data_IF_376874532906
#
_entry.id   IF_376874532906
#
_cell.length_a   1.000
_cell.length_b   1.000
_cell.length_c   1.000
_cell.angle_alpha   90.00
_cell.angle_beta   90.00
_cell.angle_gamma   90.00
#
_symmetry.space_group_name_H-M   'P 1'
#
loop_
_entity.id
_entity.type
_entity.pdbx_description
1 polymer ?
#
# COMPACT_ATOMS: atom_id res chain seq x y z
N UNK A 1 -24.01 6.39 11.02
CA UNK A 1 -23.96 5.77 9.80
C UNK A 1 -22.24 5.57 9.62
N UNK A 2 -21.93 4.66 8.95
CA UNK A 2 -20.65 4.16 8.55
C UNK A 2 -20.15 4.99 7.11
N UNK A 3 -19.17 6.05 7.07
CA UNK A 3 -18.78 6.29 5.73
C UNK A 3 -18.17 5.38 4.82
N UNK A 4 -19.16 5.50 3.70
CA UNK A 4 -18.65 4.31 2.71
C UNK A 4 -18.02 5.14 1.19
N UNK A 5 -16.49 4.96 0.91
CA UNK A 5 -15.71 5.01 0.04
C UNK A 5 -16.45 4.52 -1.18
N UNK A 6 -16.15 5.90 -2.07
CA UNK A 6 -17.32 6.00 -3.74
C UNK A 6 -16.11 5.27 -4.40
N UNK A 7 -16.21 4.50 -5.39
CA UNK A 7 -15.53 3.79 -6.46
C UNK A 7 -15.43 4.52 -7.47
N UNK A 8 -14.17 5.04 -7.85
CA UNK A 8 -13.45 6.12 -8.59
C UNK A 8 -14.13 5.48 -9.96
N UNK A 9 -14.32 5.63 -11.20
CA UNK A 9 -14.14 4.91 -12.53
C UNK A 9 -13.42 5.60 -13.58
N UNK A 10 -12.83 4.94 -14.36
CA UNK A 10 -11.59 5.82 -15.26
C UNK A 10 -12.45 6.05 -16.64
N UNK A 11 -14.07 5.46 -16.85
CA UNK A 11 -14.44 5.72 -18.22
C UNK A 11 -15.16 6.93 -18.03
N UNK A 12 -15.47 7.68 -16.47
CA UNK A 12 -15.90 8.94 -17.10
C UNK A 12 -15.78 9.94 -15.48
N UNK A 13 -14.22 10.44 -15.53
CA UNK A 13 -13.46 10.97 -14.44
C UNK A 13 -14.62 12.31 -13.50
N UNK A 14 -15.98 12.93 -14.66
CA UNK A 14 -16.08 14.21 -14.31
C UNK A 14 -16.66 13.90 -13.02
N UNK A 15 -17.42 13.08 -12.58
CA UNK A 15 -18.55 12.66 -11.46
C UNK A 15 -17.11 12.08 -9.73
N UNK A 16 -15.83 11.79 -10.35
CA UNK A 16 -15.03 10.95 -9.19
C UNK A 16 -15.30 12.10 -8.35
N UNK A 17 -15.22 11.58 -7.13
CA UNK A 17 -15.20 12.11 -6.16
C UNK A 17 -13.71 11.52 -5.01
N UNK A 18 -12.79 12.45 -4.64
CA UNK A 18 -11.52 12.43 -3.59
C UNK A 18 -11.57 12.50 -2.58
N UNK A 19 -11.58 11.50 -1.46
CA UNK A 19 -11.60 11.26 -0.32
C UNK A 19 -10.15 11.05 0.35
N UNK A 20 -9.45 11.70 1.27
CA UNK A 20 -8.13 10.80 1.58
C UNK A 20 -8.09 9.86 2.34
N UNK A 21 -9.86 9.64 3.30
CA UNK A 21 -9.25 8.47 3.92
C UNK A 21 -9.93 7.41 3.03
N UNK A 22 -10.52 7.51 1.88
CA UNK A 22 -10.54 6.91 0.56
C UNK A 22 -9.02 6.33 -0.38
N UNK A 23 -8.43 7.00 -0.46
CA UNK A 23 -7.20 7.40 -1.03
C UNK A 23 -6.56 5.81 -1.34
N UNK A 24 -6.75 5.17 -0.36
CA UNK A 24 -6.53 3.46 -0.75
C UNK A 24 -7.31 2.50 -2.13
N UNK A 25 -8.13 2.96 -2.33
CA UNK A 25 -9.10 2.76 -3.50
C UNK A 25 -8.37 3.30 -4.73
N UNK A 26 -7.33 4.11 -4.80
CA UNK A 26 -6.01 4.21 -6.17
C UNK A 26 -5.54 3.84 -6.02
N UNK A 27 -4.82 4.48 -4.93
CA UNK A 27 -3.55 4.73 -4.18
C UNK A 27 -3.28 3.38 -3.23
N UNK A 28 -3.22 2.50 -3.94
CA UNK A 28 -2.72 1.35 -2.91
C UNK A 28 -1.62 1.08 -2.40
N UNK A 29 -1.52 1.19 -1.33
CA UNK A 29 -0.03 1.04 -0.31
C UNK A 29 0.88 -0.18 -1.08
N UNK A 30 0.40 -1.41 -1.41
CA UNK A 30 0.67 -2.52 -2.16
C UNK A 30 0.25 -3.30 -3.19
N UNK A 31 0.99 -2.90 -4.44
CA UNK A 31 0.48 -3.19 -5.64
C UNK A 31 0.90 -4.30 -5.89
N UNK A 32 0.33 -5.39 -6.11
CA UNK A 32 0.59 -6.52 -6.73
C UNK A 32 1.72 -6.80 -7.71
N UNK A 33 1.25 -5.32 -8.68
CA UNK A 33 1.75 -5.32 -9.98
C UNK A 33 1.33 -4.07 -10.61
N UNK A 34 2.37 -3.71 -11.43
CA UNK A 34 2.49 -2.03 -11.96
C UNK A 34 1.89 -2.37 -13.64
N UNK A 35 1.02 -1.30 -14.13
CA UNK A 35 0.74 -1.41 -15.28
C UNK A 35 0.74 -0.19 -15.90
N UNK A 36 0.91 0.71 -15.31
CA UNK A 36 1.48 1.43 -16.27
C UNK A 36 3.40 1.94 -16.20
N UNK A 37 4.14 1.81 -15.53
CA UNK A 37 5.44 1.60 -15.58
C UNK A 37 5.38 0.76 -17.17
N UNK A 38 5.91 1.47 -17.93
CA UNK A 38 6.35 1.32 -19.13
C UNK A 38 7.08 2.25 -20.43
N UNK A 39 7.72 1.76 -21.05
CA UNK A 39 8.51 2.63 -22.01
C UNK A 39 9.33 3.65 -21.69
N UNK A 40 9.34 5.15 -22.11
CA UNK A 40 10.22 5.70 -21.42
C UNK A 40 10.28 6.32 -19.62
N UNK A 41 9.42 5.54 -19.41
CA UNK A 41 9.50 5.57 -17.89
C UNK A 41 10.32 4.69 -17.14
N UNK A 42 9.97 3.24 -17.57
CA UNK A 42 10.54 1.93 -17.58
C UNK A 42 12.07 2.11 -17.65
N UNK A 43 12.34 2.91 -18.85
CA UNK A 43 14.00 3.29 -19.31
C UNK A 43 14.59 4.42 -18.34
N UNK A 44 13.40 4.97 -17.71
CA UNK A 44 14.51 5.62 -17.08
C UNK A 44 14.74 5.53 -15.35
N UNK A 45 13.83 4.82 -15.01
CA UNK A 45 13.96 3.73 -14.02
C UNK A 45 14.94 3.21 -13.79
N UNK A 46 15.23 2.22 -14.66
CA UNK A 46 16.09 1.47 -15.20
C UNK A 46 17.59 1.57 -15.00
N UNK A 47 17.77 3.49 -14.99
CA UNK A 47 18.99 3.75 -15.05
C UNK A 47 19.31 4.49 -13.37
N UNK A 48 18.52 4.54 -12.81
CA UNK A 48 18.77 4.77 -11.29
C UNK A 48 19.37 3.42 -10.52
N UNK A 49 20.18 4.34 -10.24
CA UNK A 49 21.47 2.89 -9.44
C UNK A 49 20.61 2.58 -7.77
N UNK A 50 20.11 4.05 -7.34
CA UNK A 50 19.74 3.99 -5.41
C UNK A 50 18.51 2.83 -5.68
N UNK A 51 18.16 2.00 -5.00
CA UNK A 51 17.19 0.88 -4.81
C UNK A 51 16.01 1.37 -4.26
N UNK A 52 16.01 2.37 -3.56
CA UNK A 52 15.21 3.01 -2.76
C UNK A 52 14.54 3.89 -4.33
N UNK A 53 15.01 4.92 -4.90
CA UNK A 53 15.06 5.93 -5.61
C UNK A 53 14.11 5.08 -6.56
N UNK A 54 14.51 3.64 -6.65
CA UNK A 54 14.05 3.18 -8.08
C UNK A 54 12.78 2.70 -8.01
N UNK A 55 12.55 2.13 -6.04
CA UNK A 55 11.59 1.85 -6.05
C UNK A 55 10.30 2.81 -5.88
N UNK A 56 10.57 3.78 -5.37
CA UNK A 56 9.69 5.44 -5.12
C UNK A 56 9.35 5.50 -6.59
N UNK A 57 10.28 5.62 -7.79
CA UNK A 57 9.88 5.67 -8.78
C UNK A 57 8.88 5.10 -9.51
N UNK A 58 8.63 3.90 -9.30
CA UNK A 58 8.04 3.32 -10.11
C UNK A 58 6.41 3.15 -9.18
N UNK A 59 6.24 3.46 -8.28
CA UNK A 59 5.02 3.95 -7.33
C UNK A 59 4.37 5.21 -8.01
N UNK A 60 5.27 6.38 -8.21
CA UNK A 60 5.19 7.53 -8.13
C UNK A 60 4.72 7.43 -9.86
N UNK A 61 5.04 6.57 -10.79
CA UNK A 61 4.74 6.79 -12.12
C UNK A 61 3.25 6.14 -12.01
N UNK A 62 3.01 4.82 -11.00
CA UNK A 62 1.67 4.12 -11.15
C UNK A 62 0.86 5.19 -10.66
N UNK A 63 0.96 5.96 -9.87
CA UNK A 63 0.06 7.03 -8.84
C UNK A 63 -0.15 7.92 -9.72
N UNK A 64 0.90 8.85 -10.52
CA UNK A 64 0.41 9.92 -11.43
C UNK A 64 -0.49 9.59 -12.34
N UNK A 65 -0.04 8.22 -13.12
CA UNK A 65 -1.08 7.86 -14.23
C UNK A 65 -2.33 7.24 -13.62
N UNK A 66 -2.21 6.57 -12.51
CA UNK A 66 -3.80 6.37 -12.11
C UNK A 66 -4.64 7.59 -11.38
N UNK A 67 -3.54 8.65 -10.76
CA UNK A 67 -4.57 9.78 -10.53
C UNK A 67 -5.10 10.60 -11.43
N UNK A 68 -4.37 10.82 -12.63
CA UNK A 68 -4.74 11.02 -14.08
C UNK A 68 -6.00 10.52 -14.56
N UNK A 69 -6.19 8.98 -14.75
CA UNK A 69 -6.87 8.78 -15.25
C UNK A 69 -8.77 8.37 -14.43
N UNK A 70 -8.20 9.18 -13.27
CA UNK A 70 -9.46 8.73 -12.36
C UNK A 70 -10.19 10.22 -11.85
N UNK A 71 -8.83 11.04 -12.12
CA UNK A 71 -9.23 12.56 -11.31
C UNK A 71 -8.96 13.89 -12.23
N UNK A 72 -8.68 13.32 -13.28
CA UNK A 72 -8.11 14.80 -13.84
C UNK A 72 -9.12 15.66 -15.00
N UNK A 73 -10.63 15.16 -15.02
CA UNK A 73 -11.83 15.80 -15.01
C UNK A 73 -12.88 16.20 -13.88
N UNK A 74 -12.35 15.47 -13.05
CA UNK A 74 -12.95 15.57 -11.55
C UNK A 74 -12.95 17.19 -11.34
N UNK A 75 -14.43 17.44 -10.50
CA UNK A 75 -14.27 18.39 -9.94
C UNK A 75 -13.06 19.23 -9.26
N UNK A 76 -12.74 20.06 -9.43
CA UNK A 76 -11.48 20.72 -8.87
C UNK A 76 -11.07 20.76 -7.72
N UNK A 77 -12.18 20.63 -6.95
CA UNK A 77 -12.12 20.80 -5.43
C UNK A 77 -10.84 18.76 -4.89
N UNK A 78 -12.00 17.89 -5.55
CA UNK A 78 -11.29 16.49 -6.00
C UNK A 78 -10.35 16.42 -6.32
N UNK A 79 -10.01 16.91 -7.85
CA UNK A 79 -8.78 16.96 -8.22
C UNK A 79 -7.47 17.26 -7.35
N UNK A 80 -7.74 18.21 -6.86
CA UNK A 80 -6.63 19.27 -6.32
C UNK A 80 -6.21 18.75 -4.78
N UNK A 81 -7.04 18.28 -4.26
CA UNK A 81 -7.33 17.12 -3.28
C UNK A 81 -6.91 15.51 -3.40
N UNK A 82 -6.68 15.00 -4.30
CA UNK A 82 -6.07 13.80 -5.31
C UNK A 82 -4.45 14.02 -5.75
N UNK A 83 -4.40 15.34 -6.48
CA UNK A 83 -3.02 15.66 -5.98
C UNK A 83 -2.16 16.08 -5.15
N UNK A 84 -2.84 16.52 -3.91
CA UNK A 84 -2.52 16.76 -2.68
C UNK A 84 -1.91 15.63 -1.69
N UNK A 85 -2.31 14.75 -1.90
CA UNK A 85 -2.25 13.09 -1.67
C UNK A 85 -1.14 12.90 -2.38
N UNK A 86 -1.00 12.51 -3.68
CA UNK A 86 0.58 12.28 -4.11
C UNK A 86 1.64 13.32 -3.80
N UNK A 87 1.29 14.17 -3.89
CA UNK A 87 2.78 15.46 -3.38
C UNK A 87 2.96 14.90 -2.34
N UNK A 88 2.14 14.95 -0.82
CA UNK A 88 2.56 14.63 0.27
C UNK A 88 3.29 13.11 0.87
N UNK A 89 2.40 12.14 -0.48
CA UNK A 89 3.20 10.65 -0.66
C UNK A 89 4.35 10.85 -0.68
N UNK A 90 5.06 11.22 -1.79
CA UNK A 90 5.72 12.26 -1.94
C UNK A 90 7.15 12.62 -1.13
N UNK A 91 6.28 13.56 -0.52
CA UNK A 91 7.30 14.48 0.68
C UNK A 91 7.63 13.67 1.33
N UNK A 92 6.62 12.64 1.99
CA UNK A 92 6.93 11.55 3.11
C UNK A 92 8.69 10.57 2.37
N UNK A 93 8.63 10.26 1.49
CA UNK A 93 9.27 9.47 0.82
C UNK A 93 10.58 10.29 1.15
N UNK A 94 10.52 11.63 0.48
CA UNK A 94 11.88 12.49 0.22
C UNK A 94 12.14 12.30 2.05
N UNK A 95 11.56 12.87 2.87
CA UNK A 95 12.16 12.98 4.03
C UNK A 95 12.71 11.74 4.70
N UNK A 96 11.88 10.85 4.76
CA UNK A 96 12.57 9.05 4.91
C UNK A 96 13.66 9.26 4.02
N UNK A 97 14.35 9.34 2.75
CA UNK A 97 15.19 9.08 1.87
C UNK A 97 16.63 10.06 1.98
N UNK A 98 16.36 11.11 2.54
CA UNK A 98 17.06 12.26 2.93
C UNK A 98 17.23 12.45 4.03
N UNK A 99 16.88 11.86 5.48
CA UNK A 99 16.75 11.90 6.99
C UNK A 99 16.29 13.38 7.45
N UNK A 100 15.43 13.64 7.20
CA UNK A 100 14.40 14.92 7.43
C UNK A 100 15.34 16.33 6.41
N UNK A 101 15.93 15.94 5.93
CA UNK A 101 16.67 17.06 4.56
C UNK A 101 18.24 17.30 5.57
N UNK A 102 18.73 16.15 6.47
CA UNK A 102 19.84 16.42 7.05
C UNK A 102 20.77 15.83 5.95
N UNK A 103 20.47 14.87 4.91
CA UNK A 103 21.49 14.36 4.54
C UNK A 103 21.65 15.01 2.73
N UNK A 104 22.57 16.03 2.35
CA UNK A 104 22.74 16.42 0.86
C UNK A 104 22.75 15.96 0.05
N UNK A 105 23.85 15.38 -0.35
CA UNK A 105 24.27 13.73 -1.16
C UNK A 105 22.44 13.22 -1.45
N UNK A 106 21.62 13.28 -0.30
CA UNK A 106 20.87 12.59 -1.17
C UNK A 106 19.22 13.04 -1.62
N UNK A 107 19.23 14.77 -1.00
CA UNK A 107 18.31 15.66 -1.43
C UNK A 107 18.77 15.55 -2.97
N UNK A 108 20.38 15.90 -3.18
CA UNK A 108 20.70 16.26 -4.93
C UNK A 108 20.11 14.53 -5.70
N UNK A 109 20.31 13.81 -4.98
CA UNK A 109 19.98 12.85 -6.09
C UNK A 109 18.57 12.70 -6.09
N UNK A 110 17.72 12.78 -5.08
CA UNK A 110 16.44 12.79 -4.96
C UNK A 110 15.90 13.88 -6.20
N UNK A 111 16.78 15.08 -5.89
CA UNK A 111 15.81 16.34 -7.22
C UNK A 111 16.48 15.86 -8.56
N UNK A 112 17.69 15.20 -8.62
CA UNK A 112 18.25 15.16 -9.92
C UNK A 112 16.99 13.77 -10.37
N UNK A 113 16.82 12.71 -10.06
CA UNK A 113 15.75 11.03 -9.88
C UNK A 113 14.22 11.45 -10.15
N UNK A 114 13.87 11.79 -9.16
CA UNK A 114 12.94 11.48 -8.63
C UNK A 114 12.09 13.14 -9.42
N UNK A 115 12.50 14.35 -9.39
CA UNK A 115 12.90 15.58 -10.07
C UNK A 115 12.33 15.51 -11.62
N UNK A 116 13.39 15.13 -12.05
CA UNK A 116 13.31 14.82 -13.61
C UNK A 116 12.05 13.97 -13.76
N UNK A 117 11.93 12.65 -13.58
CA UNK A 117 10.79 12.06 -13.35
C UNK A 117 9.40 12.65 -13.35
N UNK A 118 9.61 13.30 -12.26
CA UNK A 118 8.17 14.16 -12.26
C UNK A 118 7.81 15.21 -13.31
N UNK A 119 9.15 16.21 -13.85
CA UNK A 119 8.77 16.61 -14.99
C UNK A 119 7.92 16.57 -16.14
N UNK A 120 9.17 14.91 -16.16
CA UNK A 120 8.64 14.33 -17.52
C UNK A 120 6.57 14.04 -17.37
N UNK A 121 6.67 13.66 -16.65
CA UNK A 121 4.73 13.03 -16.13
C UNK A 121 3.96 14.48 -16.57
N UNK A 122 4.69 15.64 -15.76
CA UNK A 122 3.77 16.93 -16.07
C UNK A 122 3.68 17.11 -17.46
N UNK A 123 4.98 16.81 -18.08
CA UNK A 123 4.67 17.32 -19.77
C UNK A 123 4.40 16.51 -20.60
N UNK A 124 4.07 15.03 -20.23
CA UNK A 124 3.81 14.16 -21.38
C UNK A 124 2.04 14.05 -21.00
N UNK A 125 1.00 14.81 -19.75
CA UNK A 125 -0.16 14.62 -19.29
C UNK A 125 -0.61 15.84 -19.50
N UNK A 126 0.36 17.00 -19.88
CA UNK A 126 -0.37 18.34 -20.26
C UNK A 126 -0.03 18.81 -21.27
N UNK A 127 0.35 18.18 -22.63
CA UNK A 127 0.74 17.93 -23.60
C UNK A 127 -0.83 17.06 -24.29
N UNK A 128 -1.03 15.75 -23.17
CA UNK A 128 -2.39 15.18 -23.76
C UNK A 128 -3.83 15.64 -22.96
N UNK A 129 -3.92 16.77 -22.29
CA UNK A 129 -5.07 17.57 -21.66
C UNK A 129 -5.08 18.53 -22.46
N UNK A 130 -6.63 18.95 -22.28
CA UNK A 130 -7.69 19.51 -23.51
C UNK A 130 -7.35 20.92 -23.14
N UNK A 131 -6.92 21.47 -21.87
CA UNK A 131 -6.94 22.70 -21.53
C UNK A 131 -5.04 23.01 -21.51
N UNK A 132 -4.63 22.12 -21.79
CA UNK A 132 -2.99 22.77 -21.77
C UNK A 132 -2.18 22.43 -20.41
N UNK A 133 -2.48 21.91 -19.50
CA UNK A 133 -2.60 21.89 -18.05
C UNK A 133 -2.15 20.52 -18.14
N UNK A 134 -1.05 20.37 -17.14
CA UNK A 134 -1.37 19.07 -16.19
C UNK A 134 -1.96 18.79 -15.12
N UNK A 135 -2.59 17.86 -14.64
CA UNK A 135 -3.55 17.98 -13.87
C UNK A 135 -3.12 17.72 -12.48
N UNK A 136 -1.71 17.61 -12.19
CA UNK A 136 -0.95 17.72 -10.79
C UNK A 136 0.27 17.99 -10.99
N UNK A 137 0.48 19.40 -10.66
CA UNK A 137 2.00 20.32 -10.56
C UNK A 137 2.68 20.56 -9.50
N UNK A 138 2.22 19.98 -8.28
CA UNK A 138 3.30 20.90 -6.97
C UNK A 138 4.06 19.82 -6.07
N UNK A 139 5.38 19.28 -6.48
CA UNK A 139 5.99 18.18 -5.89
C UNK A 139 6.52 18.70 -4.66
N UNK A 140 7.14 20.17 -4.96
CA UNK A 140 7.99 20.97 -4.16
C UNK A 140 7.47 21.40 -2.49
N UNK A 141 6.70 20.50 -1.96
CA UNK A 141 6.45 20.95 -0.97
C UNK A 141 7.84 20.51 -0.03
N UNK A 142 7.98 21.62 0.86
CA UNK A 142 9.00 21.84 1.95
C UNK A 142 8.56 21.37 3.30
N UNK A 143 9.05 20.75 4.03
CA UNK A 143 9.01 20.38 5.17
C UNK A 143 10.19 19.67 5.84
N UNK A 144 10.44 19.98 6.94
CA UNK A 144 11.94 19.59 7.40
C UNK A 144 11.64 18.97 9.19
N UNK A 145 12.08 17.66 8.88
CA UNK A 145 11.64 17.25 10.35
C UNK A 145 12.65 17.02 11.39
N UNK A 146 12.00 17.16 12.64
CA UNK A 146 13.03 17.73 13.61
C UNK A 146 13.21 16.29 14.05
N UNK A 147 14.20 15.85 14.71
CA UNK A 147 14.66 14.46 15.16
C UNK A 147 14.93 15.08 16.70
N UNK A 148 14.62 14.16 17.83
CA UNK A 148 15.28 13.71 18.96
C UNK A 148 16.71 14.17 19.15
N UNK A 149 17.17 15.08 19.67
CA UNK A 149 18.41 15.24 19.94
C UNK A 149 19.82 14.05 20.08
N UNK A 150 19.23 12.61 20.79
CA UNK A 150 19.72 11.87 21.10
C UNK A 150 19.39 10.87 20.14
N UNK A 151 19.27 10.90 18.73
CA UNK A 151 19.00 10.22 17.53
C UNK A 151 20.63 10.44 16.71
N UNK A 152 21.12 9.66 16.81
CA UNK A 152 22.30 10.32 16.12
C UNK A 152 22.11 9.40 14.58
N UNK A 153 21.61 10.16 13.17
CA UNK A 153 21.65 9.46 11.90
C UNK A 153 23.26 9.25 12.09
N UNK A 154 23.52 8.12 11.13
CA UNK A 154 24.48 8.03 10.15
C UNK A 154 25.31 8.42 9.42
N UNK A 155 26.85 8.96 9.18
CA UNK A 155 26.99 9.92 8.04
C UNK A 155 26.34 9.25 6.75
N UNK A 156 25.86 10.59 6.16
CA UNK A 156 25.14 9.92 4.64
C UNK A 156 25.73 8.91 3.98
N UNK A 157 26.78 8.50 3.95
CA UNK A 157 27.56 7.90 3.27
C UNK A 157 28.20 6.26 3.78
N UNK A 158 27.66 6.45 5.24
CA UNK A 158 27.57 4.89 5.09
C UNK A 158 26.71 3.88 5.30
N UNK A 159 26.77 3.40 3.64
CA UNK A 159 26.35 2.08 3.42
C UNK A 159 27.03 1.48 4.64
N UNK A 160 26.83 0.37 5.48
CA UNK A 160 27.22 -0.25 5.88
C UNK A 160 28.25 -0.88 4.59
N UNK A 161 29.30 -0.84 4.80
CA UNK A 161 29.80 -2.03 3.61
C UNK A 161 29.76 -3.28 4.21
N UNK A 162 28.62 -3.93 3.76
CA UNK A 162 29.06 -5.47 3.83
C UNK A 162 30.71 -4.98 3.62
N UNK A 163 31.25 -5.61 4.65
CA UNK A 163 32.93 -5.80 4.15
C UNK A 163 32.41 -7.20 3.31
N UNK A 164 32.76 -7.29 2.30
CA UNK A 164 32.92 -8.70 1.51
C UNK A 164 33.64 -9.53 2.37
N UNK A 165 33.24 -10.21 3.33
CA UNK A 165 33.80 -11.15 4.11
C UNK A 165 35.52 -10.92 4.17
N UNK A 166 36.06 -10.01 4.77
CA UNK A 166 37.43 -9.49 4.93
C UNK A 166 38.00 -11.14 5.56
N UNK A 167 38.75 -12.23 4.99
CA UNK A 167 39.96 -12.51 4.72
C UNK A 167 40.47 -13.48 5.96
N UNK A 168 39.32 -13.40 7.12
CA UNK A 168 40.36 -14.59 8.30
C UNK A 168 39.51 -15.57 8.69
N UNK A 169 38.28 -15.74 8.08
CA UNK A 169 37.51 -16.93 8.15
C UNK A 169 37.68 -17.74 7.22
N UNK A 170 37.88 -18.83 6.38
CA UNK A 170 37.69 -18.96 5.25
C UNK A 170 35.75 -19.68 5.30
N UNK A 171 34.86 -19.39 4.45
CA UNK A 171 33.40 -18.86 4.31
C UNK A 171 33.60 -20.52 4.03
N UNK A 172 32.89 -21.35 4.67
CA UNK A 172 32.49 -22.68 4.23
C UNK A 172 32.17 -22.68 2.75
N UNK A 173 32.74 -23.59 1.83
CA UNK A 173 32.67 -23.78 0.60
C UNK A 173 31.34 -24.59 0.71
N UNK A 174 30.51 -23.75 0.07
CA UNK A 174 28.55 -24.69 -0.09
C UNK A 174 29.61 -25.55 -1.23
N UNK A 175 29.66 -26.81 -0.40
CA UNK A 175 29.70 -28.20 -1.37
C UNK A 175 28.71 -28.18 -2.20
N UNK A 176 28.57 -28.05 -3.72
CA UNK A 176 28.11 -28.23 -4.66
C UNK A 176 27.30 -29.55 -4.88
N UNK A 177 28.09 -30.12 -3.80
CA UNK A 177 26.90 -32.01 -3.80
C UNK A 177 26.81 -31.71 -2.68
N UNK A 178 25.18 -31.38 -2.12
CA UNK A 178 24.33 -31.83 -1.56
C UNK A 178 24.08 -33.30 -2.25
N UNK A 179 24.53 -34.79 -1.41
CA UNK A 179 23.47 -35.62 -1.56
C UNK A 179 22.43 -35.66 -0.86
N UNK A 180 21.42 -35.14 -1.16
CA UNK A 180 20.42 -36.09 -0.49
C UNK A 180 20.41 -37.18 0.02
N UNK A 181 20.30 -37.32 0.82
CA UNK A 181 19.67 -38.85 1.57
C UNK A 181 18.50 -38.84 0.85
N UNK A 182 17.76 -39.90 0.47
CA UNK A 182 16.53 -40.44 -0.10
C UNK A 182 15.63 -39.84 0.85
N UNK A 183 14.98 -38.89 0.93
CA UNK A 183 13.74 -38.87 1.73
C UNK A 183 13.18 -40.34 2.58
N UNK A 184 13.59 -40.09 3.95
CA UNK A 184 12.32 -41.47 4.59
C UNK A 184 10.80 -40.43 4.81
N UNK A 185 10.11 -41.22 3.68
CA UNK A 185 9.05 -40.75 3.73
C UNK A 185 8.20 -39.80 4.81
N UNK A 186 7.62 -38.86 4.95
CA UNK A 186 7.06 -38.36 6.63
C UNK A 186 6.33 -39.66 7.07
N UNK A 187 6.47 -40.23 7.86
CA UNK A 187 5.78 -40.90 8.66
C UNK A 187 4.64 -39.88 9.08
N UNK A 188 3.45 -40.83 8.41
CA UNK A 188 2.25 -40.25 8.54
C UNK A 188 1.45 -40.42 9.86
N UNK A 189 1.19 -39.43 10.85
CA UNK A 189 0.77 -39.84 12.01
C UNK A 189 -0.74 -41.01 11.87
N UNK A 190 -0.76 -42.14 12.26
CA UNK A 190 -1.22 -42.83 12.86
C UNK A 190 -2.75 -41.63 12.68
N UNK A 191 -3.93 -42.56 11.62
CA UNK A 191 -5.30 -41.88 11.31
C UNK A 191 -6.04 -42.32 12.94
N UNK A 192 -5.70 -41.33 14.06
CA UNK A 192 -6.93 -41.26 15.21
C UNK A 192 -8.54 -42.03 14.58
N UNK A 193 -8.54 -43.11 14.86
CA UNK A 193 -10.40 -43.05 14.60
C UNK A 193 -11.36 -42.23 14.64
N UNK A 194 -11.73 -42.24 12.94
CA UNK A 194 -12.71 -40.78 13.25
C UNK A 194 -13.82 -41.72 14.98
N UNK A 195 -14.50 -40.72 15.57
CA UNK A 195 -15.59 -40.89 16.50
C UNK A 195 -16.77 -41.80 15.99
N UNK A 196 -16.90 -42.93 16.80
CA UNK A 196 -18.57 -42.96 16.05
C UNK A 196 -19.55 -42.51 15.79
N UNK A 197 -20.43 -42.44 14.85
CA UNK A 197 -21.40 -41.30 14.58
C UNK A 197 -21.81 -41.21 15.66
N UNK A 198 -21.97 -39.62 15.68
CA UNK A 198 -23.18 -38.96 16.65
C UNK A 198 -24.84 -38.80 15.90
N UNK A 199 -25.34 -40.03 16.42
CA UNK A 199 -26.76 -39.87 15.67
C UNK A 199 -27.09 -38.26 15.66
N UNK A 200 -27.40 -37.52 14.65
CA UNK A 200 -27.78 -36.91 14.10
C UNK A 200 -29.57 -36.07 14.47
N UNK A 201 -30.04 -37.59 14.75
CA UNK A 201 -31.41 -37.37 14.91
C UNK A 201 -31.85 -37.17 16.47
N UNK A 202 -31.27 -36.56 17.34
CA UNK A 202 -31.02 -36.04 18.84
C UNK A 202 -31.03 -34.84 18.49
N UNK A 203 -31.02 -33.69 17.68
CA UNK A 203 -30.17 -32.55 18.06
C UNK A 203 -31.09 -31.38 17.31
N UNK A 204 -32.17 -31.92 16.38
CA UNK A 204 -33.33 -31.19 15.82
C UNK A 204 -34.20 -30.99 16.84
N UNK A 205 -34.64 -31.68 17.86
CA UNK A 205 -35.74 -31.51 18.90
C UNK A 205 -34.92 -30.46 19.59
N UNK A 206 -34.23 -30.65 20.31
CA UNK A 206 -33.28 -29.26 21.39
C UNK A 206 -33.65 -28.04 21.18
N UNK A 207 -33.33 -27.15 19.58
CA UNK A 207 -33.06 -25.62 19.28
C UNK A 207 -34.23 -25.55 19.08
N UNK A 208 -35.07 -26.21 18.12
CA UNK A 208 -36.75 -25.40 17.82
C UNK A 208 -37.42 -25.02 19.63
N UNK A 209 -37.21 -25.50 20.44
CA UNK A 209 -37.73 -24.85 22.29
C UNK A 209 -37.47 -23.42 21.94
N UNK A 210 -36.20 -23.06 22.24
CA UNK A 210 -35.58 -21.95 22.89
C UNK A 210 -35.95 -20.73 22.02
N UNK A 211 -36.18 -21.02 20.71
CA UNK A 211 -36.59 -19.79 20.04
C UNK A 211 -38.00 -19.53 20.07
N UNK A 212 -39.11 -20.75 20.51
CA UNK A 212 -40.49 -20.30 20.73
C UNK A 212 -40.82 -20.07 22.11
N UNK A 213 -39.92 -20.44 23.33
CA UNK A 213 -40.25 -19.60 24.64
C UNK A 213 -40.03 -18.40 24.96
N UNK A 214 -38.35 -17.74 23.79
CA UNK A 214 -37.75 -16.44 23.61
C UNK A 214 -38.83 -15.36 23.22
N UNK A 215 -39.50 -15.78 22.13
CA UNK A 215 -40.97 -15.18 21.72
C UNK A 215 -42.41 -14.53 22.29
N UNK A 216 -42.42 -16.13 23.26
CA UNK A 216 -44.03 -15.97 24.08
C UNK A 216 -43.44 -14.86 25.59
N UNK A 217 -42.59 -15.12 26.06
CA UNK A 217 -42.31 -14.18 26.73
C UNK A 217 -41.50 -12.83 26.60
N UNK A 218 -41.27 -12.41 25.70
CA UNK A 218 -41.17 -11.03 24.82
C UNK A 218 -42.28 -10.73 25.15
N UNK A 219 -43.44 -11.18 24.40
CA UNK A 219 -44.53 -10.43 23.89
C UNK A 219 -46.12 -10.76 25.56
N UNK A 220 -45.57 -11.39 26.40
CA UNK A 220 -45.65 -11.15 27.82
C UNK A 220 -45.17 -9.81 28.89
N UNK A 221 -43.85 -9.66 28.82
CA UNK A 221 -43.44 -8.43 28.95
C UNK A 221 -44.23 -7.33 28.51
N UNK A 222 -43.98 -7.29 27.02
CA UNK A 222 -44.87 -5.95 26.68
C UNK A 222 -46.08 -5.56 26.97
N UNK A 223 -47.11 -7.19 26.95
CA UNK A 223 -48.41 -7.21 27.30
C UNK A 223 -49.00 -6.58 28.53
N UNK A 224 -47.97 -7.17 29.66
CA UNK A 224 -47.75 -6.56 31.13
C UNK A 224 -47.11 -5.14 31.19
N UNK A 225 -46.51 -4.28 30.18
CA UNK A 225 -46.49 -2.74 30.34
C UNK A 225 -47.11 -2.47 29.79
N UNK A 226 -48.13 -2.83 28.68
CA UNK A 226 -48.91 -1.88 27.85
C UNK A 226 -50.41 -1.91 28.91
N UNK A 227 -50.37 -3.05 30.10
CA UNK A 227 -51.76 -3.08 30.60
C UNK A 227 -51.43 -2.87 31.99
N UNK A 228 -50.88 -2.09 32.03
CA UNK A 228 -50.54 -1.34 33.44
C UNK A 228 -50.56 0.15 33.57
N UNK A 229 -51.75 0.47 32.64
CA UNK A 229 -52.22 2.04 33.33
C UNK A 229 -53.40 1.82 33.44
#
# INVERSE_FOLDING_TARGET
>A
MAFICPTPTKENSINNKFYVDCSAKVFDRFLPRFYNVKGEYLDHIKKITDPILKYVSIYLVEYYIDGYNYYHNSEESHRTEACRYINRWLLEKKDLFTYGGMCEKKKDLWDKEIGTLWKKLISDYEASSKNKSAWCFDYKLTLKTTFPTDVIFPKCEEIISQEPCINVLPCPQVQTDCKCSPSEDPVTPEQLDPPPAADRTKNLAVTSGFTAAGTLGTLFFLYRVINKQ
#
